data_IF_240790521193
#
_entry.id   IF_240790521193
#
_cell.length_a   1.000
_cell.length_b   1.000
_cell.length_c   1.000
_cell.angle_alpha   90.00
_cell.angle_beta   90.00
_cell.angle_gamma   90.00
#
_symmetry.space_group_name_H-M   'P 1'
#
loop_
_entity.id
_entity.type
_entity.pdbx_description
1 polymer ?
#
# COMPACT_ATOMS: atom_id res chain seq x y z
N UNK A 1 29.19 -77.45 44.66
CA UNK A 1 29.93 -78.72 45.30
C UNK A 1 31.19 -78.31 44.83
N UNK A 2 32.13 -78.05 45.90
CA UNK A 2 33.81 -78.57 46.17
C UNK A 2 34.47 -78.11 44.68
N UNK A 3 35.01 -77.07 45.22
CA UNK A 3 35.94 -77.04 45.87
C UNK A 3 36.99 -78.31 44.96
N UNK A 4 38.42 -77.96 44.08
CA UNK A 4 39.80 -78.59 43.99
C UNK A 4 40.06 -78.08 42.99
N UNK A 5 41.17 -77.18 42.94
CA UNK A 5 42.72 -78.48 43.70
C UNK A 5 43.42 -76.72 43.83
N UNK A 6 44.48 -76.54 44.61
CA UNK A 6 45.49 -75.79 45.32
C UNK A 6 46.50 -76.14 44.14
N UNK A 7 47.20 -75.36 43.81
CA UNK A 7 48.83 -75.31 43.79
C UNK A 7 49.58 -73.77 43.18
N UNK A 8 50.36 -73.44 44.30
CA UNK A 8 51.39 -72.54 43.90
C UNK A 8 50.88 -71.32 44.48
N UNK A 9 50.79 -71.04 45.46
CA UNK A 9 51.68 -69.81 46.42
C UNK A 9 52.59 -68.63 45.69
N UNK A 10 52.04 -67.62 46.13
CA UNK A 10 52.57 -66.45 46.03
C UNK A 10 51.80 -65.25 46.83
N UNK A 11 50.96 -65.27 47.75
CA UNK A 11 50.06 -64.25 48.65
C UNK A 11 51.20 -62.99 48.59
N UNK A 12 52.22 -62.94 48.34
CA UNK A 12 53.38 -61.74 47.99
C UNK A 12 53.11 -60.87 46.96
N UNK A 13 52.97 -61.78 45.64
CA UNK A 13 52.76 -60.93 44.25
C UNK A 13 51.50 -60.58 44.49
N UNK A 14 50.80 -60.71 45.16
CA UNK A 14 49.00 -59.89 44.78
C UNK A 14 49.64 -58.85 45.69
N UNK A 15 49.83 -59.26 46.91
CA UNK A 15 50.15 -57.85 47.71
C UNK A 15 50.97 -57.44 47.34
N UNK A 16 52.14 -57.23 46.58
CA UNK A 16 53.02 -56.42 45.77
C UNK A 16 52.43 -55.52 44.75
N UNK A 17 51.51 -56.33 43.88
CA UNK A 17 50.86 -55.29 42.96
C UNK A 17 49.70 -54.28 43.50
N UNK A 18 48.79 -54.84 45.03
CA UNK A 18 48.13 -54.35 45.26
C UNK A 18 48.69 -52.63 46.09
N UNK A 19 49.87 -52.72 46.70
CA UNK A 19 50.85 -51.72 47.80
C UNK A 19 51.16 -50.81 46.39
N UNK A 20 52.31 -51.41 45.00
CA UNK A 20 52.53 -50.75 44.03
C UNK A 20 51.27 -49.79 43.30
N UNK A 21 50.45 -50.07 43.65
CA UNK A 21 48.84 -49.66 42.48
C UNK A 21 48.06 -48.19 43.81
N UNK A 22 48.44 -48.40 44.65
CA UNK A 22 47.88 -47.40 46.02
C UNK A 22 48.83 -46.35 46.01
N UNK A 23 50.59 -47.07 46.32
CA UNK A 23 51.47 -46.23 46.19
C UNK A 23 51.24 -45.25 44.82
N UNK A 24 50.71 -45.70 43.12
CA UNK A 24 50.67 -44.95 42.34
C UNK A 24 49.97 -43.74 42.33
N UNK A 25 48.95 -44.59 42.61
CA UNK A 25 47.66 -43.38 42.83
C UNK A 25 47.68 -42.18 44.18
N UNK A 26 48.30 -42.68 45.08
CA UNK A 26 48.51 -41.55 46.02
C UNK A 26 49.49 -40.51 45.89
N UNK A 27 50.88 -40.69 44.54
CA UNK A 27 51.34 -40.03 44.33
C UNK A 27 51.21 -38.93 43.41
N UNK A 28 50.21 -39.59 42.41
CA UNK A 28 49.33 -38.93 41.76
C UNK A 28 48.38 -37.69 42.78
N UNK A 29 47.24 -37.90 43.62
CA UNK A 29 46.60 -37.38 44.55
C UNK A 29 47.40 -36.15 45.19
N UNK A 30 48.42 -35.98 44.83
CA UNK A 30 49.28 -35.00 45.63
C UNK A 30 49.39 -33.77 44.98
N UNK A 31 48.98 -33.54 43.82
CA UNK A 31 48.83 -32.57 42.57
C UNK A 31 47.42 -32.05 42.30
N UNK A 32 46.59 -32.74 42.19
CA UNK A 32 45.39 -32.14 41.96
C UNK A 32 44.54 -31.65 42.81
N UNK A 33 45.47 -30.31 42.74
CA UNK A 33 43.99 -28.71 42.89
C UNK A 33 42.96 -28.60 41.77
N UNK A 34 42.00 -28.68 42.03
CA UNK A 34 40.23 -28.62 41.18
C UNK A 34 40.27 -27.82 40.12
N UNK A 35 40.95 -28.68 39.24
CA UNK A 35 40.83 -28.17 37.48
C UNK A 35 39.63 -28.40 37.40
N UNK A 36 38.56 -27.38 37.19
CA UNK A 36 36.89 -27.78 36.48
C UNK A 36 37.64 -28.32 34.70
N UNK A 37 36.81 -28.87 34.50
CA UNK A 37 37.02 -29.30 33.25
C UNK A 37 35.96 -28.34 32.80
N UNK A 38 36.45 -27.86 31.08
CA UNK A 38 35.83 -26.77 30.74
C UNK A 38 34.97 -27.64 29.62
N UNK A 39 34.67 -29.11 29.67
CA UNK A 39 34.43 -29.43 28.14
C UNK A 39 32.87 -30.06 28.93
N UNK A 40 32.32 -29.65 29.60
CA UNK A 40 31.44 -30.05 30.33
C UNK A 40 29.69 -28.91 29.93
N UNK A 41 30.68 -28.00 29.02
CA UNK A 41 29.52 -26.99 28.62
C UNK A 41 28.65 -26.86 27.57
N UNK A 42 27.34 -27.52 27.66
CA UNK A 42 26.22 -27.68 26.34
C UNK A 42 26.78 -26.43 25.18
N UNK A 43 27.05 -26.92 23.55
CA UNK A 43 26.91 -25.73 22.74
C UNK A 43 25.60 -25.37 22.92
N UNK A 44 26.16 -23.52 22.81
CA UNK A 44 24.31 -22.64 22.62
C UNK A 44 23.51 -23.35 21.58
N UNK A 45 22.19 -23.21 22.06
CA UNK A 45 21.33 -23.66 20.73
C UNK A 45 21.08 -22.03 20.23
N UNK A 46 21.39 -22.13 19.08
CA UNK A 46 21.46 -21.14 17.69
C UNK A 46 19.70 -20.49 17.88
N UNK A 47 19.11 -19.75 17.93
CA UNK A 47 17.57 -19.21 18.20
C UNK A 47 18.02 -18.74 16.70
N UNK A 48 16.59 -19.41 16.03
CA UNK A 48 16.12 -18.76 14.51
C UNK A 48 15.89 -17.54 14.50
N UNK A 49 17.12 -16.72 13.80
CA UNK A 49 16.95 -15.26 13.63
C UNK A 49 15.70 -14.83 13.18
N UNK A 50 15.00 -13.74 13.99
CA UNK A 50 13.75 -13.40 13.79
C UNK A 50 13.44 -12.65 12.70
N UNK A 51 12.58 -12.90 11.71
CA UNK A 51 12.15 -12.64 10.42
C UNK A 51 11.50 -11.17 10.47
N UNK A 52 12.46 -10.01 10.05
CA UNK A 52 12.02 -8.54 10.31
C UNK A 52 10.88 -8.48 9.18
N UNK A 53 9.59 -8.18 9.85
CA UNK A 53 8.41 -7.36 8.53
C UNK A 53 8.67 -6.34 9.08
N UNK A 54 7.66 -5.58 8.16
CA UNK A 54 7.93 -4.01 8.14
C UNK A 54 5.92 -3.81 8.10
N UNK A 55 5.26 -3.50 9.06
CA UNK A 55 4.00 -3.43 9.21
C UNK A 55 3.76 -1.80 8.93
N UNK A 56 2.52 -1.35 8.48
CA UNK A 56 2.24 0.05 8.37
C UNK A 56 0.39 -0.10 9.13
N UNK A 57 0.51 0.73 9.82
CA UNK A 57 -0.87 1.13 10.77
C UNK A 57 -1.43 1.90 9.44
N UNK A 58 -2.79 1.98 9.00
CA UNK A 58 -3.49 2.35 8.69
C UNK A 58 -4.99 3.17 9.20
N UNK A 59 -4.65 4.35 9.57
CA UNK A 59 -6.33 5.05 10.05
C UNK A 59 -7.08 5.35 8.64
N UNK A 60 -8.36 5.38 9.25
CA UNK A 60 -9.19 5.55 8.23
C UNK A 60 -9.00 7.11 8.15
N UNK A 61 -9.02 8.37 7.08
CA UNK A 61 -8.94 9.21 6.69
C UNK A 61 -10.06 9.79 5.69
N UNK A 62 -10.80 10.45 6.47
CA UNK A 62 -12.10 11.08 5.13
C UNK A 62 -11.51 11.52 4.00
N UNK A 63 -11.84 10.93 2.86
CA UNK A 63 -11.46 11.33 1.33
C UNK A 63 -12.43 12.14 0.51
N UNK A 64 -11.88 13.36 0.59
CA UNK A 64 -13.09 14.61 -0.19
C UNK A 64 -12.73 14.02 -1.57
N UNK A 65 -13.55 13.80 -2.29
CA UNK A 65 -13.43 13.90 -3.61
C UNK A 65 -14.21 14.95 -4.52
N UNK A 66 -13.16 15.70 -5.48
CA UNK A 66 -13.75 17.34 -5.91
C UNK A 66 -14.14 16.48 -7.34
N UNK A 67 -15.50 16.76 -7.99
CA UNK A 67 -15.94 16.94 -9.10
C UNK A 67 -15.66 18.33 -9.99
N UNK A 68 -14.65 18.65 -10.26
CA UNK A 68 -15.08 20.17 -11.23
C UNK A 68 -15.87 20.03 -12.64
N UNK A 69 -16.58 20.78 -12.56
CA UNK A 69 -17.38 20.51 -13.75
C UNK A 69 -17.26 22.23 -14.36
N UNK A 70 -16.84 22.12 -15.78
CA UNK A 70 -17.05 23.38 -15.98
C UNK A 70 -18.76 23.84 -17.30
N UNK A 71 -19.29 24.25 -16.78
CA UNK A 71 -20.57 24.67 -17.54
C UNK A 71 -20.51 25.94 -17.94
N UNK A 72 -20.91 26.17 -19.30
CA UNK A 72 -21.46 27.27 -19.91
C UNK A 72 -22.80 27.86 -19.62
N UNK A 73 -23.47 28.79 -19.36
CA UNK A 73 -24.32 29.59 -19.58
C UNK A 73 -24.95 29.78 -20.92
N UNK A 74 -26.01 28.81 -20.76
CA UNK A 74 -26.72 29.49 -22.05
C UNK A 74 -28.22 29.74 -22.05
N UNK A 75 -28.54 30.63 -23.20
CA UNK A 75 -30.36 31.18 -23.29
C UNK A 75 -31.35 30.04 -23.19
N UNK A 76 -32.23 29.82 -22.17
CA UNK A 76 -33.34 28.52 -22.08
C UNK A 76 -33.88 29.06 -23.30
N UNK A 77 -33.97 30.22 -24.43
CA UNK A 77 -34.04 30.18 -25.30
C UNK A 77 -34.00 31.53 -25.81
N UNK A 78 -33.53 31.28 -27.49
CA UNK A 78 -33.14 32.29 -27.99
C UNK A 78 -34.20 31.77 -29.75
N UNK A 79 -34.37 33.08 -30.17
CA UNK A 79 -34.89 32.71 -31.67
C UNK A 79 -34.40 33.94 -32.38
N UNK A 80 -33.86 33.66 -33.95
CA UNK A 80 -33.57 34.22 -34.54
C UNK A 80 -34.75 34.86 -35.58
N UNK A 81 -35.60 36.16 -35.88
CA UNK A 81 -36.56 36.87 -36.22
C UNK A 81 -36.16 37.46 -37.46
N UNK A 82 -36.91 36.36 -38.58
CA UNK A 82 -36.46 37.04 -40.17
C UNK A 82 -37.96 37.84 -40.98
N UNK A 83 -37.55 38.37 -41.83
CA UNK A 83 -38.43 38.96 -42.34
C UNK A 83 -39.16 37.83 -43.68
N UNK A 84 -40.08 37.61 -43.90
CA UNK A 84 -41.03 36.92 -44.53
C UNK A 84 -40.80 37.08 -45.81
N UNK A 85 -40.33 38.44 -46.55
CA UNK A 85 -40.33 38.92 -47.63
C UNK A 85 -39.17 40.09 -47.70
N UNK A 86 -38.87 40.27 -48.84
CA UNK A 86 -37.22 41.12 -48.72
C UNK A 86 -38.07 42.85 -49.09
N UNK A 87 -37.21 43.64 -48.30
CA UNK A 87 -37.96 44.64 -48.45
C UNK A 87 -37.32 45.95 -48.23
N UNK A 88 -36.99 47.07 -47.79
CA UNK A 88 -36.40 48.20 -47.08
C UNK A 88 -37.08 48.49 -45.84
N UNK A 89 -36.44 48.13 -44.88
CA UNK A 89 -36.72 48.87 -43.11
C UNK A 89 -36.95 50.31 -43.15
N UNK A 90 -38.35 50.47 -42.99
CA UNK A 90 -38.76 51.80 -42.86
C UNK A 90 -39.03 52.72 -41.69
N UNK A 91 -38.90 51.59 -40.37
CA UNK A 91 -39.04 52.03 -39.10
C UNK A 91 -38.66 50.57 -37.97
N UNK A 92 -37.68 51.43 -36.98
CA UNK A 92 -37.30 49.62 -36.06
C UNK A 92 -38.40 50.23 -34.56
N UNK A 93 -39.16 49.24 -34.48
CA UNK A 93 -39.88 49.69 -33.11
C UNK A 93 -38.88 49.41 -32.10
N UNK A 94 -38.11 48.28 -31.83
CA UNK A 94 -37.53 48.10 -30.65
C UNK A 94 -36.13 48.39 -30.80
N UNK A 95 -36.02 48.78 -29.40
CA UNK A 95 -34.27 49.37 -29.16
C UNK A 95 -33.24 48.26 -28.76
N UNK A 96 -32.16 48.70 -28.63
CA UNK A 96 -31.07 47.04 -28.52
C UNK A 96 -31.72 47.08 -27.20
N UNK A 97 -31.42 45.51 -26.94
CA UNK A 97 -31.60 45.60 -24.84
C UNK A 97 -32.63 45.75 -24.54
N UNK A 98 -34.08 46.22 -25.33
CA UNK A 98 -35.56 46.06 -24.51
C UNK A 98 -35.73 44.73 -24.48
N UNK A 99 -37.21 45.14 -23.27
CA UNK A 99 -38.41 43.83 -23.47
C UNK A 99 -39.25 44.08 -24.28
N UNK A 100 -39.97 43.25 -25.07
CA UNK A 100 -40.79 43.52 -26.42
C UNK A 100 -41.83 42.16 -26.07
N UNK A 101 -42.93 42.46 -25.77
CA UNK A 101 -43.73 41.47 -25.48
C UNK A 101 -44.55 41.03 -27.10
N UNK A 102 -45.05 39.70 -27.00
CA UNK A 102 -45.91 39.16 -28.12
C UNK A 102 -47.12 40.06 -28.56
N UNK A 103 -46.59 40.22 -30.09
CA UNK A 103 -47.22 41.08 -30.92
C UNK A 103 -47.06 42.40 -30.70
N UNK A 104 -45.57 42.29 -30.51
CA UNK A 104 -45.10 44.07 -30.43
C UNK A 104 -44.57 44.39 -31.78
N UNK A 105 -44.51 45.62 -32.21
CA UNK A 105 -43.79 45.93 -33.67
C UNK A 105 -42.07 46.33 -33.28
N UNK A 106 -41.04 45.24 -34.40
CA UNK A 106 -40.37 45.32 -34.09
C UNK A 106 -39.25 46.12 -34.95
N UNK A 107 -39.80 45.81 -36.55
CA UNK A 107 -39.21 46.37 -37.84
C UNK A 107 -40.64 46.25 -38.47
N UNK A 108 -40.52 47.67 -38.98
CA UNK A 108 -41.70 47.83 -40.66
C UNK A 108 -40.83 47.84 -41.33
N UNK A 109 -41.47 47.02 -42.70
CA UNK A 109 -40.63 46.87 -43.91
C UNK A 109 -41.15 47.67 -44.54
N UNK A 110 -40.93 47.98 -46.14
CA UNK A 110 -41.69 48.78 -47.31
C UNK A 110 -42.34 48.07 -48.03
N UNK A 111 -43.88 48.42 -48.32
CA UNK A 111 -44.63 47.22 -48.97
C UNK A 111 -44.75 47.22 -50.42
N UNK A 112 -43.76 48.23 -51.01
CA UNK A 112 -43.68 48.83 -52.25
C UNK A 112 -42.71 48.08 -53.03
N UNK A 113 -41.13 47.54 -52.44
CA UNK A 113 -40.44 46.49 -52.56
C UNK A 113 -41.52 45.30 -53.37
N UNK A 114 -42.39 44.61 -52.73
CA UNK A 114 -42.74 43.42 -52.69
C UNK A 114 -43.48 43.77 -54.00
N UNK A 115 -43.76 44.72 -54.65
CA UNK A 115 -44.89 45.23 -55.96
C UNK A 115 -43.54 45.02 -56.86
N UNK A 116 -42.79 45.62 -56.87
CA UNK A 116 -41.58 46.02 -57.69
C UNK A 116 -40.85 45.08 -58.16
N UNK A 117 -40.91 43.82 -57.61
CA UNK A 117 -40.13 42.32 -57.42
C UNK A 117 -40.90 41.08 -57.96
N UNK A 118 -42.36 41.17 -58.17
CA UNK A 118 -43.64 40.56 -58.05
C UNK A 118 -43.91 40.11 -59.92
N UNK A 119 -42.62 41.17 -60.94
CA UNK A 119 -42.86 40.85 -61.86
C UNK A 119 -42.18 40.98 -63.14
N UNK A 120 -41.30 39.62 -62.83
CA UNK A 120 -40.40 38.86 -64.39
C UNK A 120 -40.03 37.62 -63.82
N UNK A 121 -40.69 36.82 -64.99
CA UNK A 121 -41.01 35.83 -65.64
C UNK A 121 -40.99 34.23 -64.89
#
# INVERSE_FOLDING_TARGET
MKRFLQRNQSPIAALGITVASTLWLLSGTGATGSARDPSLEAPPVDRPAVTRVRVKTMESQRVIREVIIYGKTEASRSVTLRAKIDGRVMDIGAKRGAQVKQGELIVRLDVRDLQGRGGVS
#
